data_IF_084562070532
#
_entry.id   IF_084562070532
#
_cell.length_a   1.000
_cell.length_b   1.000
_cell.length_c   1.000
_cell.angle_alpha   90.00
_cell.angle_beta   90.00
_cell.angle_gamma   90.00
#
_symmetry.space_group_name_H-M   'P 1'
#
loop_
_entity.id
_entity.type
_entity.pdbx_description
1 polymer ?
#
# COMPACT_ATOMS: atom_id res chain seq x y z
N UNK A 1 0.48 -10.61 -1.03
CA UNK A 1 0.35 -10.47 -2.11
C UNK A 1 -0.80 -11.19 -3.14
N UNK A 2 -1.81 -10.09 -4.03
CA UNK A 2 -2.53 -10.92 -4.43
C UNK A 2 -2.62 -11.07 -6.35
N UNK A 3 -1.52 -9.73 -6.83
CA UNK A 3 -0.94 -9.63 -8.27
C UNK A 3 -0.12 -9.11 -8.27
N UNK A 4 0.35 -10.11 -9.28
CA UNK A 4 2.07 -9.10 -9.44
C UNK A 4 2.49 -9.08 -10.94
N UNK A 5 2.71 -7.91 -11.89
CA UNK A 5 2.92 -7.95 -13.19
C UNK A 5 4.08 -6.82 -13.29
N UNK A 6 5.40 -7.14 -14.46
CA UNK A 6 6.41 -5.80 -14.64
C UNK A 6 5.60 -5.61 -16.29
N UNK A 7 6.23 -4.30 -16.58
CA UNK A 7 6.39 -3.93 -18.32
C UNK A 7 7.37 -2.85 -17.95
N UNK A 8 8.63 -3.86 -18.34
CA UNK A 8 9.66 -2.69 -18.80
C UNK A 8 10.40 -2.52 -17.46
N UNK A 9 11.02 -1.69 -17.30
CA UNK A 9 11.43 -1.25 -15.32
C UNK A 9 10.33 -1.11 -14.16
N UNK A 10 9.05 -0.68 -14.88
CA UNK A 10 7.83 -0.89 -13.96
C UNK A 10 7.51 -2.18 -13.21
N UNK A 11 6.92 -2.55 -12.16
CA UNK A 11 6.66 -3.36 -11.56
C UNK A 11 5.19 -3.02 -10.79
N UNK A 12 3.94 -3.95 -11.08
CA UNK A 12 3.01 -3.54 -10.59
C UNK A 12 2.44 -4.22 -9.59
N UNK A 13 1.62 -4.34 -8.42
CA UNK A 13 1.06 -5.05 -7.19
C UNK A 13 -0.59 -4.60 -6.78
N UNK A 14 -0.81 -5.75 -6.82
CA UNK A 14 -1.92 -5.56 -5.67
C UNK A 14 -1.97 -6.41 -4.57
N UNK A 15 -1.95 -5.54 -3.32
CA UNK A 15 -2.21 -6.46 -2.07
C UNK A 15 -3.32 -5.52 -1.26
N UNK A 16 -2.76 -6.67 -0.12
CA UNK A 16 -3.89 -6.14 0.99
C UNK A 16 -2.67 -5.97 2.16
N UNK A 17 -2.04 -4.49 2.73
CA UNK A 17 -1.28 -4.29 3.25
C UNK A 17 -1.97 -4.64 5.15
N UNK A 18 -1.40 -5.28 6.03
CA UNK A 18 -2.15 -5.13 7.02
C UNK A 18 -1.09 -3.95 8.25
N UNK A 19 -1.98 -3.30 8.86
CA UNK A 19 -1.03 -1.93 9.41
C UNK A 19 -1.44 -2.52 10.81
N UNK A 20 -0.90 -2.80 11.79
CA UNK A 20 -1.31 -2.19 13.17
C UNK A 20 -0.43 -1.14 13.73
N UNK A 21 -1.45 0.13 14.17
CA UNK A 21 -0.47 1.47 14.75
C UNK A 21 -1.71 2.23 15.56
N UNK A 22 -0.78 2.27 16.86
CA UNK A 22 -1.43 2.99 17.89
C UNK A 22 -2.72 2.08 18.41
N UNK A 23 -2.37 0.84 18.82
CA UNK A 23 -3.38 -0.17 18.84
C UNK A 23 -4.36 -0.26 18.34
N UNK A 24 -4.47 0.14 16.91
CA UNK A 24 -5.78 -0.46 15.94
C UNK A 24 -4.83 -1.08 14.61
N UNK A 25 -5.97 -1.62 14.00
CA UNK A 25 -5.57 -2.20 12.69
C UNK A 25 -6.70 -1.89 12.29
N UNK A 26 -5.65 -2.25 10.90
CA UNK A 26 -6.26 -1.92 9.39
C UNK A 26 -5.92 -3.00 8.41
N UNK A 27 -6.77 -3.79 7.40
CA UNK A 27 -6.24 -4.69 6.16
C UNK A 27 -6.77 -3.89 4.88
N UNK A 28 -5.54 -3.06 4.55
CA UNK A 28 -5.72 -2.02 3.67
C UNK A 28 -5.29 -2.42 2.17
N UNK A 29 -6.27 -2.50 1.32
CA UNK A 29 -6.01 -2.91 -0.50
C UNK A 29 -5.16 -1.30 -0.84
N UNK A 30 -4.18 -1.99 -1.38
CA UNK A 30 -3.25 -1.39 -2.22
C UNK A 30 -2.87 -1.38 -3.38
N UNK A 31 -2.53 -0.40 -4.22
CA UNK A 31 -1.82 -0.92 -5.52
C UNK A 31 -1.02 -0.03 -5.62
N UNK A 32 0.16 -1.13 -5.63
CA UNK A 32 1.83 -0.45 -5.53
C UNK A 32 2.27 -0.43 -7.17
N UNK A 33 3.01 0.95 -7.11
CA UNK A 33 3.89 0.65 -8.75
C UNK A 33 5.29 1.20 -8.44
N UNK A 34 6.35 0.32 -8.52
CA UNK A 34 7.28 0.88 -8.49
C UNK A 34 8.19 0.91 -9.83
N UNK A 35 8.93 1.91 -9.70
CA UNK A 35 10.07 2.10 -10.78
C UNK A 35 11.28 1.34 -10.42
N UNK A 36 11.91 1.07 -11.35
CA UNK A 36 13.64 0.63 -11.00
C UNK A 36 14.34 0.92 -12.20
N UNK A 37 15.66 1.67 -11.31
CA UNK A 37 16.69 1.81 -12.05
C UNK A 37 17.97 0.58 -11.49
N UNK A 38 18.72 -0.27 -12.77
CA UNK A 38 19.21 -1.68 -12.02
C UNK A 38 18.26 -2.17 -10.86
N UNK A 39 18.76 -2.51 -10.13
CA UNK A 39 19.01 -3.55 -8.84
C UNK A 39 18.28 -2.54 -7.67
N UNK A 40 17.89 -1.05 -8.25
CA UNK A 40 17.40 -0.44 -7.12
C UNK A 40 16.25 -0.04 -7.41
N UNK A 41 15.41 0.68 -6.42
CA UNK A 41 13.35 1.42 -6.15
C UNK A 41 14.13 2.77 -6.52
N UNK A 42 13.99 2.95 -8.02
CA UNK A 42 13.88 4.38 -7.91
C UNK A 42 12.66 5.33 -7.59
N UNK A 43 11.55 4.96 -7.62
CA UNK A 43 10.64 5.35 -7.44
C UNK A 43 9.43 4.37 -6.54
N UNK A 44 8.70 4.54 -5.18
CA UNK A 44 7.66 4.14 -5.30
C UNK A 44 6.32 4.86 -4.45
N UNK A 45 5.10 4.24 -5.37
CA UNK A 45 3.99 4.53 -5.09
C UNK A 45 2.80 3.52 -4.49
N UNK A 46 2.23 4.07 -3.96
CA UNK A 46 1.00 3.38 -3.38
C UNK A 46 -0.17 4.15 -3.10
N UNK A 47 -1.13 3.46 -3.81
CA UNK A 47 -2.67 3.75 -4.18
C UNK A 47 -3.49 3.04 -3.47
N UNK A 48 -4.15 3.92 -2.29
CA UNK A 48 -5.20 3.25 -1.25
C UNK A 48 -5.97 4.44 -1.38
N UNK A 49 -7.30 3.81 -0.73
CA UNK A 49 -8.36 4.87 -0.17
C UNK A 49 -8.10 5.67 1.47
N UNK A 50 -7.58 7.00 1.34
CA UNK A 50 -7.50 7.47 2.61
C UNK A 50 -8.47 7.30 3.57
N UNK A 51 -9.38 7.05 2.72
CA UNK A 51 -10.43 7.43 4.09
C UNK A 51 -11.25 6.16 4.43
N UNK A 52 -10.77 4.97 4.36
CA UNK A 52 -10.53 3.38 4.89
C UNK A 52 -9.69 3.61 5.91
N UNK A 53 -8.16 4.02 5.57
CA UNK A 53 -7.16 4.44 6.77
C UNK A 53 -7.46 5.11 7.78
N UNK A 54 -8.30 6.28 7.75
CA UNK A 54 -8.45 7.64 8.79
C UNK A 54 -9.57 6.95 9.63
N UNK A 55 -10.36 6.00 8.64
CA UNK A 55 -11.31 5.70 10.11
C UNK A 55 -11.21 4.46 10.83
N UNK A 56 -9.91 3.57 10.58
CA UNK A 56 -9.67 2.89 11.19
C UNK A 56 -8.54 3.08 12.15
N UNK A 57 -8.25 4.53 11.54
CA UNK A 57 -7.25 5.25 12.99
C UNK A 57 -7.54 6.25 13.71
N UNK A 58 -9.24 6.58 13.54
CA UNK A 58 -9.06 7.64 13.75
C UNK A 58 -10.18 7.56 15.65
N UNK A 59 -9.57 8.15 16.65
CA UNK A 59 -10.34 7.56 17.67
C UNK A 59 -11.35 7.24 17.90
N UNK A 60 -11.89 6.54 19.22
CA UNK A 60 -13.11 6.23 19.29
C UNK A 60 -13.93 7.54 19.60
N UNK A 61 -14.99 7.49 18.81
CA UNK A 61 -16.04 8.63 19.28
C UNK A 61 -16.49 8.56 20.99
N UNK A 62 -16.15 9.49 21.55
CA UNK A 62 -16.43 9.75 23.18
C UNK A 62 -17.44 9.66 23.55
#
# INVERSE_FOLDING_TARGET
MLNIAAAGNVVFTERVDRIDAVGRHVDLPVAGVFELDGERIRAWRDYFDLATYTRAMAPPAG
#
